data_IF_658833338118
#
_entry.id   IF_658833338118
#
_cell.length_a   1.000
_cell.length_b   1.000
_cell.length_c   1.000
_cell.angle_alpha   90.00
_cell.angle_beta   90.00
_cell.angle_gamma   90.00
#
_symmetry.space_group_name_H-M   'P 1'
#
loop_
_entity.id
_entity.type
_entity.pdbx_description
1 polymer ?
#
# COMPACT_ATOMS: atom_id res chain seq x y z
N UNK A 1 -3.37 9.00 -4.14
CA UNK A 1 -3.43 8.15 -3.22
C UNK A 1 -5.52 8.44 -3.10
N UNK A 2 -5.83 7.41 -3.09
CA UNK A 2 -7.55 7.44 -2.60
C UNK A 2 -7.60 7.78 -1.49
N UNK A 3 -8.53 9.29 -1.45
CA UNK A 3 -8.75 9.74 -0.12
C UNK A 3 -9.64 8.55 1.10
N UNK A 4 -9.26 8.79 1.87
CA UNK A 4 -9.39 7.85 2.90
C UNK A 4 -9.77 8.79 4.00
N UNK A 5 -11.07 8.02 4.95
CA UNK A 5 -11.81 8.40 5.79
C UNK A 5 -11.23 7.21 7.19
N UNK A 6 -12.08 8.47 8.19
CA UNK A 6 -11.36 7.44 9.75
C UNK A 6 -11.86 6.34 9.16
N UNK A 7 -13.02 5.72 9.32
CA UNK A 7 -14.21 4.76 8.39
C UNK A 7 -13.18 3.64 7.76
N UNK A 8 -12.41 4.57 7.09
CA UNK A 8 -11.03 3.24 6.25
C UNK A 8 -10.07 2.65 7.38
N UNK A 9 -10.15 3.08 8.40
CA UNK A 9 -9.02 2.54 9.17
C UNK A 9 -10.19 1.93 10.36
N UNK A 10 -11.13 1.89 10.43
CA UNK A 10 -12.11 1.58 11.63
C UNK A 10 -12.20 -0.28 11.15
N UNK A 11 -12.57 -0.26 9.65
CA UNK A 11 -12.48 -1.66 9.03
C UNK A 11 -11.28 -2.55 9.16
N UNK A 12 -9.82 -2.07 9.64
CA UNK A 12 -8.48 -2.61 9.25
C UNK A 12 -8.84 -3.48 10.33
N UNK A 13 -8.95 -3.03 11.70
CA UNK A 13 -9.57 -3.06 13.27
C UNK A 13 -10.24 -4.05 13.75
N UNK A 14 -11.52 -4.25 12.63
CA UNK A 14 -12.20 -5.15 12.89
C UNK A 14 -12.52 -6.78 11.68
N UNK A 15 -11.89 -7.55 12.54
CA UNK A 15 -11.98 -9.06 11.68
C UNK A 15 -13.47 -9.15 11.58
N UNK A 16 -14.40 -8.59 11.14
CA UNK A 16 -15.89 -8.67 10.99
C UNK A 16 -16.34 -8.65 9.80
N UNK A 17 -16.77 -10.33 9.47
CA UNK A 17 -17.57 -10.61 8.08
C UNK A 17 -16.81 -10.13 6.64
N UNK A 18 -16.63 -8.67 6.60
CA UNK A 18 -15.66 -8.57 4.78
C UNK A 18 -14.30 -8.19 4.86
N UNK A 19 -13.83 -9.24 4.56
CA UNK A 19 -12.20 -9.25 4.44
C UNK A 19 -11.71 -8.35 3.58
N UNK A 20 -10.98 -6.81 4.55
CA UNK A 20 -10.29 -5.79 3.92
C UNK A 20 -9.40 -6.97 2.66
N UNK A 21 -9.53 -6.74 1.61
CA UNK A 21 -8.35 -7.74 0.75
C UNK A 21 -6.97 -7.90 1.24
N UNK A 22 -6.81 -8.93 1.76
CA UNK A 22 -5.64 -9.27 2.41
C UNK A 22 -4.02 -8.14 2.24
N UNK A 23 -4.07 -8.00 0.54
CA UNK A 23 -3.01 -6.89 0.06
C UNK A 23 -2.96 -5.77 0.50
N UNK A 24 -4.33 -4.76 1.05
CA UNK A 24 -4.43 -3.53 1.64
C UNK A 24 -3.64 -3.83 2.90
N UNK A 25 -3.96 -5.05 3.52
CA UNK A 25 -3.44 -4.73 5.02
C UNK A 25 -1.63 -5.29 5.11
N UNK A 26 -1.12 -5.91 3.86
CA UNK A 26 0.01 -6.24 3.70
C UNK A 26 0.83 -5.04 3.37
N UNK A 27 -0.17 -4.31 2.33
CA UNK A 27 0.79 -3.00 1.99
C UNK A 27 0.64 -1.76 3.18
N UNK A 28 -0.52 -1.80 3.90
CA UNK A 28 -0.35 -1.16 4.78
C UNK A 28 0.72 -1.40 6.24
N UNK A 29 1.42 -2.68 6.16
CA UNK A 29 2.32 -2.95 7.26
C UNK A 29 3.55 -2.54 6.72
N UNK A 30 3.84 -2.49 5.17
CA UNK A 30 5.17 -2.29 4.56
C UNK A 30 5.59 -0.62 4.67
N UNK A 31 4.17 0.21 4.25
CA UNK A 31 3.91 1.80 4.35
C UNK A 31 4.11 1.87 6.11
N UNK A 32 3.74 1.67 6.59
CA UNK A 32 3.72 1.57 8.70
C UNK A 32 5.25 1.69 8.75
N UNK A 33 5.87 0.43 8.57
CA UNK A 33 7.89 0.20 8.38
C UNK A 33 8.43 1.42 7.96
N UNK A 34 8.00 1.79 6.35
CA UNK A 34 8.89 2.65 6.18
C UNK A 34 9.09 4.04 6.78
N UNK A 35 7.71 4.60 7.05
CA UNK A 35 7.77 5.80 7.71
C UNK A 35 7.57 6.05 8.85
N UNK A 36 6.84 5.03 9.81
CA UNK A 36 6.52 4.67 11.11
C UNK A 36 7.23 3.82 11.97
N UNK A 37 7.99 4.44 13.57
CA UNK A 37 8.49 3.04 13.86
C UNK A 37 7.55 2.83 15.31
N UNK A 38 6.55 3.55 15.00
CA UNK A 38 5.48 3.78 16.70
C UNK A 38 4.07 2.62 16.05
N UNK A 39 4.21 1.93 17.05
CA UNK A 39 3.00 0.74 17.01
C UNK A 39 1.43 1.21 17.20
N UNK A 40 1.84 2.72 17.39
CA UNK A 40 0.27 3.12 17.40
C UNK A 40 -0.50 3.55 15.89
N UNK A 41 0.39 3.80 14.90
CA UNK A 41 -0.14 4.56 13.87
C UNK A 41 -0.46 3.11 12.91
N UNK A 42 -1.69 3.43 12.34
CA UNK A 42 -2.80 2.24 11.04
C UNK A 42 -2.39 3.11 9.80
N UNK A 43 -1.98 2.33 9.21
CA UNK A 43 -1.32 2.25 7.94
C UNK A 43 -2.17 1.33 6.71
N UNK A 44 -2.96 1.94 5.64
CA UNK A 44 -3.43 1.59 4.31
C UNK A 44 -2.35 2.03 2.96
N UNK A 45 -2.09 0.51 2.70
CA UNK A 45 -1.17 0.43 1.33
C UNK A 45 -2.09 0.92 -0.05
N UNK A 46 -1.82 1.50 -0.82
CA UNK A 46 -3.17 1.68 -2.14
C UNK A 46 -2.27 1.93 -3.18
N UNK A 47 -2.11 0.70 -4.27
CA UNK A 47 -1.38 0.57 -5.19
C UNK A 47 -1.97 1.67 -6.14
N UNK A 48 -3.41 2.05 -6.23
CA UNK A 48 -4.28 2.28 -7.60
C UNK A 48 -4.02 1.92 -8.59
N UNK A 49 -3.46 3.09 -9.67
CA UNK A 49 -2.69 3.17 -10.97
C UNK A 49 -1.05 3.29 -11.05
N UNK A 50 -1.25 3.82 -9.48
CA UNK A 50 0.24 4.30 -9.78
C UNK A 50 1.56 2.39 -9.52
N UNK A 51 0.66 1.44 -9.55
CA UNK A 51 0.93 0.63 -9.52
C UNK A 51 2.03 0.23 -10.68
N UNK A 52 1.89 0.65 -12.10
CA UNK A 52 2.20 0.80 -13.45
C UNK A 52 4.07 1.39 -12.86
N UNK A 53 3.92 2.26 -12.23
CA UNK A 53 5.15 3.09 -12.12
C UNK A 53 5.79 2.68 -10.74
N UNK A 54 5.69 1.45 -10.62
CA UNK A 54 6.21 0.82 -9.24
C UNK A 54 5.92 1.54 -7.63
N UNK A 55 4.69 2.31 -7.87
CA UNK A 55 4.40 3.18 -6.66
C UNK A 55 3.41 2.55 -5.69
N UNK A 56 3.55 2.89 -4.54
CA UNK A 56 2.87 2.55 -4.13
C UNK A 56 2.06 3.83 -3.15
N UNK A 57 1.05 3.88 -2.57
CA UNK A 57 0.49 5.36 -1.86
C UNK A 57 0.18 5.03 -0.60
N UNK A 58 0.50 5.62 0.79
CA UNK A 58 0.42 5.16 1.60
C UNK A 58 -0.62 6.04 2.88
N UNK A 59 -1.19 5.76 3.62
CA UNK A 59 -2.40 6.73 4.33
C UNK A 59 -2.06 6.17 5.47
N UNK A 60 -1.76 6.93 6.29
CA UNK A 60 -1.46 6.53 8.02
C UNK A 60 -2.21 7.42 8.84
N UNK A 61 -2.97 6.92 9.61
CA UNK A 61 -3.56 7.22 11.08
C UNK A 61 -2.86 7.29 11.68
N UNK A 62 -2.39 8.41 12.44
CA UNK A 62 -2.15 9.02 14.10
C UNK A 62 -3.01 9.49 14.90
N UNK A 63 -3.55 9.23 15.45
CA UNK A 63 -4.28 9.63 16.34
C UNK A 63 -5.39 10.53 15.32
N UNK A 64 -5.77 11.39 15.33
CA UNK A 64 -7.10 12.30 14.87
C UNK A 64 -6.49 12.41 13.01
N UNK A 65 -5.29 12.59 12.96
CA UNK A 65 -4.57 13.40 11.43
C UNK A 65 -4.22 12.06 10.72
N UNK A 66 -4.32 12.03 9.26
CA UNK A 66 -4.35 11.16 8.51
C UNK A 66 -3.24 11.64 7.69
N UNK A 67 -2.32 11.29 7.73
CA UNK A 67 -0.69 11.96 6.44
C UNK A 67 -1.07 10.79 5.32
N UNK A 68 -0.27 11.10 4.16
CA UNK A 68 -0.34 10.83 2.63
C UNK A 68 1.35 10.58 2.65
N UNK A 69 1.54 9.86 2.10
CA UNK A 69 2.83 9.43 1.75
C UNK A 69 3.08 8.76 0.34
N UNK A 70 4.12 8.62 -0.11
CA UNK A 70 4.84 7.84 -1.41
C UNK A 70 5.88 6.95 -1.39
N UNK A 71 5.23 5.70 -1.70
CA UNK A 71 6.37 4.93 -1.61
C UNK A 71 7.13 3.85 -2.67
N UNK A 72 8.04 3.67 -2.45
CA UNK A 72 8.33 2.03 -3.97
C UNK A 72 7.72 1.42 -3.44
N UNK A 73 6.66 0.65 -4.50
CA UNK A 73 5.76 -0.93 -4.20
C UNK A 73 7.24 -2.28 -3.84
N UNK A 74 6.85 -2.90 -3.12
CA UNK A 74 8.02 -3.77 -2.90
C UNK A 74 8.27 -4.73 -3.94
N UNK A 75 9.24 -5.14 -4.48
CA UNK A 75 9.72 -6.30 -5.20
C UNK A 75 8.82 -7.42 -5.32
N UNK A 76 8.94 -7.59 -6.60
CA UNK A 76 7.85 -8.41 -7.32
C UNK A 76 6.71 -8.12 -7.28
N UNK A 77 6.03 -6.79 -6.83
CA UNK A 77 5.02 -6.09 -7.02
C UNK A 77 4.21 -6.32 -8.40
N UNK A 78 3.22 -6.51 -9.12
CA UNK A 78 3.06 -6.68 -9.93
C UNK A 78 2.90 -5.24 -10.86
N UNK A 79 3.22 -4.60 -11.74
CA UNK A 79 3.46 -3.33 -12.77
C UNK A 79 2.84 -3.22 -13.93
N UNK A 80 2.46 -4.53 -14.39
CA UNK A 80 1.45 -4.60 -15.54
C UNK A 80 0.47 -5.18 -15.62
N UNK A 81 -0.57 -5.03 -16.10
CA UNK A 81 -1.95 -5.91 -16.24
C UNK A 81 -1.52 -7.23 -16.44
N UNK A 82 -2.25 -7.88 -15.90
CA UNK A 82 -1.94 -9.71 -16.21
C UNK A 82 -0.22 -10.38 -15.62
N UNK A 83 0.09 -8.93 -14.89
CA UNK A 83 1.06 -10.11 -14.17
C UNK A 83 2.94 -9.89 -15.09
N UNK A 84 2.67 -9.79 -16.43
CA UNK A 84 3.71 -9.62 -17.05
C UNK A 84 4.88 -9.01 -16.62
N UNK A 85 5.10 -8.06 -15.61
CA UNK A 85 5.81 -7.25 -15.15
C UNK A 85 5.92 -6.91 -13.61
N UNK A 86 7.25 -6.60 -13.29
CA UNK A 86 7.24 -6.96 -11.83
C UNK A 86 8.66 -6.12 -11.50
N UNK A 87 8.01 -5.29 -10.02
CA UNK A 87 8.97 -3.91 -9.61
C UNK A 87 10.08 -4.48 -8.52
N UNK A 88 10.83 -4.04 -9.42
CA UNK A 88 12.47 -4.42 -9.07
C UNK A 88 13.15 -3.73 -7.39
N UNK A 89 13.91 -3.75 -6.62
CA UNK A 89 14.63 -2.89 -5.85
C UNK A 89 14.66 -1.54 -5.99
N UNK A 90 14.61 -1.18 -6.86
CA UNK A 90 15.12 0.48 -7.62
C UNK A 90 13.55 1.22 -7.88
N UNK A 91 12.78 0.14 -7.84
CA UNK A 91 10.93 0.87 -7.88
C UNK A 91 11.07 1.04 -9.02
N UNK A 92 11.56 0.18 -10.18
CA UNK A 92 11.10 0.47 -11.76
C UNK A 92 10.74 -1.45 -12.38
N UNK A 93 9.63 -0.86 -13.33
CA UNK A 93 8.67 -1.80 -13.97
C UNK A 93 9.52 -2.88 -14.40
N UNK A 94 9.75 -4.04 -13.95
CA UNK A 94 10.72 -4.74 -15.25
C UNK A 94 10.02 -5.68 -16.11
N UNK A 95 9.83 -5.22 -17.08
CA UNK A 95 8.75 -6.57 -18.10
C UNK A 95 9.66 -7.90 -18.39
N UNK A 96 9.49 -9.07 -18.21
CA UNK A 96 9.94 -9.79 -19.10
C UNK A 96 9.67 -10.19 -20.64
N UNK A 97 10.14 -9.11 -21.17
CA UNK A 97 10.51 -9.17 -23.00
C UNK A 97 10.19 -10.63 -22.92
N UNK A 98 9.14 -10.97 -23.67
CA UNK A 98 9.03 -12.78 -24.79
C UNK A 98 9.91 -12.93 -25.38
#
# INVERSE_FOLDING_TARGET
CPKVSEDSFQGLGQSGTERPRRLFLGLGQICRRRFHNDTGVMCIGDPGAAFRDCLLCCACKNGAEITYTNTTAPRNFPCVKNGKGKCNAEGECITRKR
#
